data_IF_546205585483
#
_entry.id   IF_546205585483
#
_cell.length_a   1.000
_cell.length_b   1.000
_cell.length_c   1.000
_cell.angle_alpha   90.00
_cell.angle_beta   90.00
_cell.angle_gamma   90.00
#
_symmetry.space_group_name_H-M   'P 1'
#
loop_
_entity.id
_entity.type
_entity.pdbx_description
1 polymer ?
#
# COMPACT_ATOMS: atom_id res chain seq x y z
N UNK A 1 3.22 -15.43 9.75
CA UNK A 1 2.39 -14.65 8.90
C UNK A 1 1.72 -15.53 7.43
N UNK A 2 2.77 -17.03 7.14
CA UNK A 2 1.74 -17.61 6.35
C UNK A 2 0.44 -18.31 6.62
N UNK A 3 0.34 -18.81 7.97
CA UNK A 3 -1.06 -19.39 8.27
C UNK A 3 -2.30 -18.45 8.14
N UNK A 4 -2.17 -16.85 8.62
CA UNK A 4 -3.05 -16.17 8.47
C UNK A 4 -3.35 -15.66 7.01
N UNK A 5 -1.95 -15.41 6.11
CA UNK A 5 -2.48 -15.60 5.06
C UNK A 5 -3.67 -16.49 4.31
N UNK A 6 -3.04 -17.28 4.29
CA UNK A 6 -3.16 -18.75 3.59
C UNK A 6 -4.74 -18.94 4.26
N UNK A 7 -5.24 -18.61 5.05
CA UNK A 7 -6.44 -19.26 5.68
C UNK A 7 -7.49 -17.77 6.16
N UNK A 8 -6.94 -16.70 6.15
CA UNK A 8 -7.72 -15.53 6.25
C UNK A 8 -7.80 -14.36 5.20
N UNK A 9 -6.28 -14.04 4.97
CA UNK A 9 -6.57 -13.14 3.67
C UNK A 9 -6.93 -13.22 2.78
N UNK A 10 -6.37 -13.98 2.12
CA UNK A 10 -6.45 -14.73 0.66
C UNK A 10 -7.51 -15.12 0.10
N UNK A 11 -8.18 -16.38 0.87
CA UNK A 11 -9.95 -16.58 0.96
C UNK A 11 -11.00 -15.20 1.13
N UNK A 12 -10.49 -14.32 1.66
CA UNK A 12 -11.26 -13.29 2.03
C UNK A 12 -11.24 -12.17 0.39
N UNK A 13 -9.77 -12.01 0.00
CA UNK A 13 -9.25 -11.34 -0.84
C UNK A 13 -10.58 -12.03 -2.34
N UNK A 14 -10.34 -13.31 -2.77
CA UNK A 14 -10.79 -14.15 -3.25
C UNK A 14 -12.10 -14.03 -3.54
N UNK A 15 -12.85 -14.15 -2.44
CA UNK A 15 -14.09 -13.96 -2.17
C UNK A 15 -14.70 -12.28 -2.34
N UNK A 16 -14.03 -11.74 -2.42
CA UNK A 16 -14.08 -9.89 -2.37
C UNK A 16 -13.75 -9.46 -4.08
N UNK A 17 -13.53 -10.46 -4.60
CA UNK A 17 -12.64 -10.17 -6.19
C UNK A 17 -11.96 -9.05 -5.95
N UNK A 18 -10.85 -9.28 -5.21
CA UNK A 18 -9.83 -8.40 -4.44
C UNK A 18 -8.23 -9.00 -5.15
N UNK A 19 -7.99 -8.70 -6.27
CA UNK A 19 -5.99 -9.20 -6.13
C UNK A 19 -5.18 -8.53 -5.19
N UNK A 20 -4.88 -9.89 -4.59
CA UNK A 20 -3.46 -9.45 -3.25
C UNK A 20 -2.55 -10.26 -3.51
N UNK A 21 -1.51 -10.21 -3.57
CA UNK A 21 -0.21 -10.69 -3.31
C UNK A 21 0.45 -10.48 -1.78
N UNK A 22 1.18 -11.78 -1.17
CA UNK A 22 1.63 -11.74 -0.41
C UNK A 22 3.54 -11.08 -0.44
N UNK A 23 3.68 -9.36 0.28
CA UNK A 23 5.28 -9.12 -0.53
C UNK A 23 5.80 -10.15 0.59
N UNK A 24 6.98 -10.64 0.22
CA UNK A 24 7.95 -11.57 0.18
C UNK A 24 9.08 -10.44 0.84
N UNK A 25 9.11 -9.32 0.56
CA UNK A 25 10.26 -8.49 1.79
C UNK A 25 10.23 -8.69 3.28
N UNK A 26 11.60 -8.55 3.69
CA UNK A 26 11.89 -8.90 4.70
C UNK A 26 13.13 -8.18 5.13
N UNK A 27 13.43 -7.21 6.04
CA UNK A 27 11.99 -6.84 7.18
C UNK A 27 10.68 -5.83 6.37
N UNK A 28 10.07 -6.51 6.62
CA UNK A 28 8.50 -5.24 5.91
C UNK A 28 8.80 -4.18 6.13
N UNK A 29 8.49 -2.93 4.90
CA UNK A 29 8.20 -1.69 4.78
C UNK A 29 7.95 -0.87 6.05
N UNK A 30 8.74 -0.02 6.56
CA UNK A 30 8.10 1.20 8.06
C UNK A 30 6.99 2.20 6.96
N UNK A 31 5.90 1.62 7.61
CA UNK A 31 5.11 2.41 7.35
C UNK A 31 5.11 3.76 7.70
N UNK A 32 6.05 4.62 8.22
CA UNK A 32 6.14 6.08 8.80
C UNK A 32 5.82 6.56 8.02
N UNK A 33 7.05 6.62 7.09
CA UNK A 33 7.18 7.76 5.54
C UNK A 33 5.10 7.84 4.53
N UNK A 34 4.30 6.83 5.02
CA UNK A 34 3.42 6.56 4.04
C UNK A 34 2.53 7.27 4.91
N UNK A 35 2.38 6.76 5.76
CA UNK A 35 1.73 7.63 7.01
C UNK A 35 1.38 9.58 6.76
N UNK A 36 2.63 9.85 6.99
CA UNK A 36 3.15 11.04 6.21
C UNK A 36 2.54 11.64 5.06
N UNK A 37 2.93 10.82 3.91
CA UNK A 37 2.67 11.56 2.28
C UNK A 37 1.07 11.08 2.43
N UNK A 38 0.21 10.45 3.69
CA UNK A 38 -1.39 10.35 3.81
C UNK A 38 -1.70 11.43 4.32
N UNK A 39 -0.93 12.42 5.16
CA UNK A 39 -1.24 13.53 5.99
C UNK A 39 -1.15 14.73 5.11
N UNK A 40 -0.05 14.73 3.89
CA UNK A 40 0.19 15.74 3.00
C UNK A 40 -1.03 15.89 2.04
N UNK A 41 -0.97 14.07 1.81
CA UNK A 41 -2.06 14.16 1.00
C UNK A 41 -3.92 14.93 1.16
N UNK A 42 -4.14 14.65 2.29
CA UNK A 42 -5.21 15.00 3.11
C UNK A 42 -5.39 16.09 2.85
N UNK A 43 -4.32 16.84 3.57
CA UNK A 43 -4.09 18.67 3.28
C UNK A 43 -4.40 19.11 1.39
N UNK A 44 -4.46 18.06 0.97
CA UNK A 44 -4.76 18.67 -0.68
C UNK A 44 -5.93 17.83 -1.25
N UNK A 45 -7.01 17.39 -0.11
CA UNK A 45 -7.95 17.01 -0.61
C UNK A 45 -7.94 15.52 -1.41
N UNK A 46 -6.87 14.97 -1.51
CA UNK A 46 -6.44 13.39 -2.26
C UNK A 46 -6.24 12.49 -1.26
N UNK A 47 -6.21 12.30 0.47
CA UNK A 47 -5.69 11.18 1.29
C UNK A 47 -6.42 10.43 1.09
N UNK A 48 -7.57 9.40 0.58
CA UNK A 48 -8.53 8.61 0.27
C UNK A 48 -7.46 8.13 -0.70
N UNK A 49 -7.40 9.00 -2.21
CA UNK A 49 -6.92 8.28 -2.88
C UNK A 49 -5.29 8.20 -3.34
N UNK A 50 -4.36 8.39 -2.35
CA UNK A 50 -3.20 8.66 -1.55
C UNK A 50 -3.06 7.05 -0.91
N UNK A 51 -3.37 6.38 0.27
CA UNK A 51 -3.71 5.29 0.74
C UNK A 51 -4.31 4.44 0.06
N UNK A 52 -4.74 4.54 -0.94
CA UNK A 52 -5.58 3.35 -2.08
C UNK A 52 -4.14 2.83 -2.59
N UNK A 53 -3.94 4.40 -3.43
CA UNK A 53 -2.27 3.71 -4.44
C UNK A 53 -1.62 3.22 -3.38
N UNK A 54 -1.08 3.69 -2.08
CA UNK A 54 0.12 3.13 -1.29
C UNK A 54 -0.61 1.43 -1.31
N UNK A 55 -1.43 1.11 -0.88
CA UNK A 55 -2.19 -0.13 -0.67
C UNK A 55 -1.93 -0.94 -1.43
N UNK A 56 -2.25 -0.30 -3.00
CA UNK A 56 -2.36 -0.98 -4.55
C UNK A 56 -0.76 -1.56 -4.33
N UNK A 57 0.05 -0.48 -4.72
CA UNK A 57 1.27 -0.58 -4.64
C UNK A 57 2.38 -1.74 -4.08
N UNK A 58 1.87 -1.69 -2.47
CA UNK A 58 2.17 -2.53 -1.35
C UNK A 58 1.28 -4.15 -2.34
N UNK A 59 0.17 -4.23 -1.99
CA UNK A 59 -0.69 -5.53 -1.33
C UNK A 59 -1.00 -6.25 -3.03
N UNK A 60 -0.61 -5.75 -4.12
CA UNK A 60 -0.82 -5.76 -5.47
C UNK A 60 0.74 -6.07 -6.08
N UNK A 61 1.46 -5.31 -5.92
CA UNK A 61 2.49 -4.66 -6.55
C UNK A 61 3.69 -5.19 -6.30
N UNK A 62 3.56 -5.43 -4.78
CA UNK A 62 4.22 -5.87 -3.65
C UNK A 62 5.90 -4.89 -4.12
N UNK A 63 5.53 -3.46 -3.79
CA UNK A 63 6.98 -1.97 -3.76
C UNK A 63 7.26 -1.67 -2.73
N UNK A 64 8.28 -1.41 -2.64
CA UNK A 64 8.51 -1.08 -0.73
C UNK A 64 8.38 0.30 -0.62
N UNK A 65 7.04 0.57 -0.25
CA UNK A 65 6.54 1.91 0.51
C UNK A 65 7.01 2.00 1.70
N UNK A 66 8.19 1.91 2.22
CA UNK A 66 9.24 2.58 2.84
C UNK A 66 10.28 3.69 2.29
N UNK A 67 10.62 3.63 0.95
CA UNK A 67 11.26 3.66 0.03
C UNK A 67 10.39 5.26 -0.54
N UNK A 68 11.13 6.43 -0.33
CA UNK A 68 10.59 7.72 -0.35
C UNK A 68 10.08 7.86 -1.95
N UNK A 69 11.23 7.20 -3.03
CA UNK A 69 10.43 7.46 -4.34
C UNK A 69 9.35 7.06 -4.79
N UNK A 70 9.16 5.88 -4.10
CA UNK A 70 7.96 4.93 -4.38
C UNK A 70 6.43 6.03 -3.86
N UNK A 71 7.25 6.58 -2.58
CA UNK A 71 5.55 7.22 -2.04
C UNK A 71 5.73 8.65 -3.10
N UNK A 72 6.93 9.40 -4.01
CA UNK A 72 6.59 10.47 -4.31
C UNK A 72 6.25 10.09 -5.54
N UNK A 73 6.40 8.76 -6.06
CA UNK A 73 5.71 8.21 -7.64
C UNK A 73 4.69 8.12 -7.24
N UNK A 74 3.55 8.22 -6.30
CA UNK A 74 2.46 7.83 -6.33
C UNK A 74 2.05 9.15 -5.68
N UNK A 75 2.63 10.06 -5.08
CA UNK A 75 1.67 11.43 -4.68
C UNK A 75 2.03 12.16 -6.46
N UNK A 76 2.61 12.16 -7.17
CA UNK A 76 3.08 12.80 -8.65
C UNK A 76 2.14 11.89 -9.48
N UNK A 77 1.34 11.10 -9.34
CA UNK A 77 0.61 11.02 -10.19
C UNK A 77 -0.60 10.73 -9.68
N UNK A 78 -0.92 11.12 -8.91
CA UNK A 78 -2.12 12.11 -7.76
C UNK A 78 -2.46 13.50 -8.33
N UNK A 79 -1.36 14.12 -8.78
CA UNK A 79 -1.13 14.99 -8.78
C UNK A 79 -0.85 15.91 -7.79
N UNK A 80 0.06 15.87 -6.90
CA UNK A 80 0.47 16.07 -5.60
C UNK A 80 2.33 16.38 -5.26
#
# INVERSE_FOLDING_TARGET
>A
MQQGWKFGVQPLAEKLGVEMILPSMDPHPSTKKAHRGFLFANEHGKGSEYAQAVLAEFWTKGKEIGDVNVLADIAENLGL
#
